data_IF_590726774215
#
_entry.id   IF_590726774215
#
_cell.length_a   1.000
_cell.length_b   1.000
_cell.length_c   1.000
_cell.angle_alpha   90.00
_cell.angle_beta   90.00
_cell.angle_gamma   90.00
#
_symmetry.space_group_name_H-M   'P 1'
#
loop_
_entity.id
_entity.type
_entity.pdbx_description
1 polymer ?
#
# COMPACT_ATOMS: atom_id res chain seq x y z
N UNK A 1 11.63 -14.62 -13.37
CA UNK A 1 13.06 -14.78 -13.39
C UNK A 1 13.87 -13.66 -14.69
N UNK A 2 13.63 -12.75 -14.09
CA UNK A 2 15.00 -12.15 -14.90
C UNK A 2 15.82 -11.21 -14.26
N UNK A 3 17.28 -11.58 -14.17
CA UNK A 3 18.32 -11.34 -13.23
C UNK A 3 18.53 -9.91 -14.34
N UNK A 4 18.61 -8.95 -13.65
CA UNK A 4 18.88 -7.17 -13.53
C UNK A 4 20.60 -7.25 -14.14
N UNK A 5 21.12 -7.28 -15.16
CA UNK A 5 22.63 -7.04 -15.38
C UNK A 5 22.88 -5.66 -14.90
N UNK A 6 23.72 -5.88 -14.08
CA UNK A 6 24.49 -4.05 -13.46
C UNK A 6 25.58 -4.48 -14.86
N UNK A 7 25.89 -3.25 -15.70
CA UNK A 7 26.69 -3.29 -16.92
C UNK A 7 27.40 -2.42 -16.27
N UNK A 8 28.76 -3.20 -15.28
CA UNK A 8 30.01 -2.30 -14.63
C UNK A 8 30.75 -2.42 -15.83
N UNK A 9 30.91 -0.99 -16.43
CA UNK A 9 32.07 -0.48 -17.41
C UNK A 9 33.13 -0.22 -17.37
N UNK A 10 33.52 -1.37 -17.41
CA UNK A 10 35.31 -1.39 -16.95
C UNK A 10 35.60 -0.53 -18.24
N UNK A 11 35.96 0.68 -18.48
CA UNK A 11 36.70 1.74 -18.99
C UNK A 11 38.24 1.21 -18.83
N UNK A 12 38.91 0.33 -19.86
CA UNK A 12 40.54 0.31 -19.87
C UNK A 12 41.05 1.17 -20.99
N UNK A 13 41.81 1.93 -20.35
CA UNK A 13 42.60 3.36 -20.90
C UNK A 13 44.09 2.28 -21.24
N UNK A 14 44.03 1.83 -22.80
CA UNK A 14 45.58 1.45 -23.01
C UNK A 14 46.24 2.46 -23.62
N UNK A 15 47.32 2.67 -22.38
CA UNK A 15 48.32 3.95 -23.33
C UNK A 15 49.76 3.43 -23.89
N UNK A 16 49.79 3.30 -25.23
CA UNK A 16 50.73 3.09 -26.29
C UNK A 16 51.44 4.18 -26.08
N UNK A 17 52.59 3.60 -25.58
CA UNK A 17 53.74 4.74 -25.64
C UNK A 17 54.54 4.75 -27.14
N UNK A 18 54.98 5.32 -27.76
CA UNK A 18 56.20 5.55 -28.73
C UNK A 18 57.27 6.65 -28.65
N UNK A 19 58.28 6.17 -28.53
CA UNK A 19 59.84 7.14 -28.36
C UNK A 19 60.14 7.86 -29.52
N UNK A 20 60.57 8.71 -29.04
CA UNK A 20 61.70 9.24 -29.90
C UNK A 20 63.31 9.85 -29.50
N UNK A 21 63.96 9.05 -29.47
CA UNK A 21 65.49 10.00 -29.08
C UNK A 21 65.47 11.08 -29.95
N UNK A 22 65.90 12.17 -29.24
CA UNK A 22 67.25 13.28 -29.98
C UNK A 22 67.82 13.48 -28.67
N UNK A 23 68.43 13.33 -29.33
CA UNK A 23 70.06 14.32 -28.64
C UNK A 23 70.78 15.21 -29.16
N UNK A 24 70.72 16.65 -28.57
CA UNK A 24 71.46 17.36 -28.52
C UNK A 24 72.09 18.40 -27.47
N UNK A 25 73.28 18.12 -27.43
CA UNK A 25 73.96 18.80 -26.55
C UNK A 25 74.20 20.56 -26.74
N UNK A 26 73.54 20.86 -25.61
CA UNK A 26 75.05 21.91 -25.24
C UNK A 26 74.18 23.04 -23.92
N UNK A 27 75.21 23.36 -22.93
CA UNK A 27 76.47 23.95 -21.95
C UNK A 27 75.25 25.24 -21.71
N UNK A 28 74.60 25.65 -20.44
CA UNK A 28 74.84 26.55 -19.48
C UNK A 28 74.05 26.42 -18.07
N UNK A 29 74.43 26.60 -17.05
CA UNK A 29 73.79 26.70 -15.64
C UNK A 29 72.68 27.34 -15.81
N UNK A 30 71.71 26.81 -15.03
CA UNK A 30 70.77 27.52 -14.69
C UNK A 30 69.97 26.88 -13.36
N UNK A 31 69.58 27.41 -12.35
CA UNK A 31 69.46 26.52 -11.16
C UNK A 31 68.04 26.41 -11.01
N UNK A 32 68.11 24.63 -10.43
CA UNK A 32 67.06 23.77 -10.41
C UNK A 32 65.64 24.55 -9.79
N UNK A 33 64.91 25.35 -10.51
CA UNK A 33 63.50 24.98 -9.80
C UNK A 33 63.02 23.85 -9.57
N UNK A 34 62.93 23.71 -7.72
CA UNK A 34 62.19 22.35 -7.64
C UNK A 34 60.80 21.98 -8.37
N UNK A 35 60.45 21.65 -8.91
CA UNK A 35 59.10 21.25 -9.04
C UNK A 35 58.50 21.25 -7.75
N UNK A 36 57.53 22.53 -7.80
CA UNK A 36 56.74 21.96 -6.65
C UNK A 36 55.52 20.87 -6.69
N UNK A 37 55.60 19.64 -6.69
CA UNK A 37 54.99 18.48 -6.71
C UNK A 37 53.51 19.05 -6.17
N UNK A 38 52.39 19.80 -6.72
CA UNK A 38 51.08 19.94 -6.41
C UNK A 38 50.52 18.68 -6.04
N UNK A 39 49.93 18.78 -4.21
CA UNK A 39 49.76 17.72 -3.92
C UNK A 39 48.37 17.53 -4.45
N UNK A 40 47.89 16.13 -4.58
CA UNK A 40 46.91 15.50 -5.53
C UNK A 40 45.53 16.20 -4.84
N UNK A 41 45.05 16.63 -5.31
CA UNK A 41 43.86 17.34 -4.73
C UNK A 41 42.92 16.33 -4.58
N UNK A 42 42.66 15.69 -3.03
CA UNK A 42 41.73 15.13 -2.57
C UNK A 42 39.89 15.19 -2.99
N UNK A 43 39.53 14.77 -3.20
CA UNK A 43 38.12 14.53 -3.37
C UNK A 43 37.74 14.09 -1.95
N UNK A 44 36.95 15.12 -1.22
CA UNK A 44 36.55 15.15 0.17
C UNK A 44 34.86 15.10 0.17
N UNK A 45 34.45 13.99 1.28
CA UNK A 45 32.69 13.99 1.41
C UNK A 45 32.92 13.92 3.11
N UNK A 46 31.74 14.00 3.59
CA UNK A 46 31.87 14.19 5.14
C UNK A 46 31.13 13.06 5.23
N UNK A 47 31.26 12.63 6.51
CA UNK A 47 30.52 11.41 7.53
C UNK A 47 29.35 12.10 8.27
N UNK A 48 28.06 11.65 7.84
CA UNK A 48 27.15 12.27 8.42
C UNK A 48 26.16 11.22 9.47
N UNK A 49 25.34 11.84 10.44
CA UNK A 49 24.47 11.28 11.10
C UNK A 49 23.29 11.22 10.24
N UNK A 50 22.87 9.82 9.88
CA UNK A 50 22.06 9.42 9.14
C UNK A 50 21.00 8.17 9.68
N UNK A 51 19.56 8.32 9.15
CA UNK A 51 19.20 6.74 9.33
C UNK A 51 19.30 6.08 8.08
N UNK A 52 20.15 5.19 8.13
CA UNK A 52 19.84 4.35 6.99
C UNK A 52 18.43 3.00 6.47
N UNK A 53 17.88 3.43 5.50
CA UNK A 53 16.99 2.71 5.02
C UNK A 53 17.10 1.94 3.83
N UNK A 54 15.93 0.59 4.14
CA UNK A 54 16.69 -0.63 3.14
C UNK A 54 14.73 -1.24 2.56
N UNK A 55 15.18 -1.00 1.05
CA UNK A 55 13.66 -1.48 0.93
C UNK A 55 13.54 -3.31 1.36
N UNK A 56 12.08 -3.54 1.61
CA UNK A 56 11.35 -4.44 1.76
C UNK A 56 10.21 -4.98 0.77
N UNK A 57 10.60 -5.89 0.26
CA UNK A 57 9.49 -6.27 -0.89
C UNK A 57 8.66 -7.45 -0.49
N UNK A 58 7.71 -7.20 -0.81
CA UNK A 58 6.42 -8.15 -0.74
C UNK A 58 5.38 -8.33 -1.83
N UNK A 59 4.86 -9.71 -1.74
CA UNK A 59 3.94 -10.02 -2.45
C UNK A 59 2.99 -9.33 -2.32
N UNK A 60 1.82 -8.50 -2.95
CA UNK A 60 0.31 -7.87 -3.16
C UNK A 60 -0.49 -8.32 -4.65
N UNK A 61 -1.60 -8.32 -4.18
CA UNK A 61 -2.38 -8.70 -5.08
C UNK A 61 -3.52 -7.62 -5.27
N UNK A 62 -3.95 -7.01 -6.24
CA UNK A 62 -5.01 -6.39 -6.76
C UNK A 62 -6.48 -6.86 -6.32
N UNK A 63 -6.99 -6.06 -6.03
CA UNK A 63 -8.49 -6.60 -5.31
C UNK A 63 -9.38 -5.22 -5.33
N UNK A 64 -10.45 -5.34 -4.97
CA UNK A 64 -11.31 -4.76 -3.88
C UNK A 64 -11.33 -4.16 -2.59
N UNK A 65 -10.40 -4.37 -1.89
CA UNK A 65 -10.05 -4.36 -0.49
C UNK A 65 -11.10 -5.62 0.30
N UNK A 66 -11.21 -5.48 1.61
CA UNK A 66 -11.54 -6.39 2.18
C UNK A 66 -12.99 -6.32 2.08
N UNK A 67 -13.31 -8.29 1.69
CA UNK A 67 -14.53 -8.79 1.69
C UNK A 67 -15.33 -8.75 2.68
N UNK A 68 -16.86 -8.83 2.65
CA UNK A 68 -17.84 -8.31 4.33
C UNK A 68 -19.12 -9.46 3.52
N UNK A 69 -19.61 -10.27 4.19
CA UNK A 69 -20.47 -10.97 4.26
C UNK A 69 -22.07 -10.28 4.36
N UNK A 70 -22.98 -10.31 3.44
CA UNK A 70 -23.75 -9.57 3.14
C UNK A 70 -25.21 -10.36 3.27
N UNK A 71 -25.28 -10.50 4.05
CA UNK A 71 -26.54 -11.64 4.72
C UNK A 71 -27.96 -11.00 4.24
N UNK A 72 -28.46 -12.17 3.56
CA UNK A 72 -29.89 -11.82 3.53
C UNK A 72 -30.73 -12.52 5.08
N UNK A 73 -31.87 -11.77 5.47
CA UNK A 73 -32.64 -11.93 6.37
C UNK A 73 -33.78 -12.87 5.81
N UNK A 74 -34.42 -13.42 6.63
CA UNK A 74 -36.09 -13.74 6.46
C UNK A 74 -35.90 -15.13 5.95
N UNK A 75 -37.44 -15.64 5.87
CA UNK A 75 -37.53 -16.19 4.65
C UNK A 75 -37.77 -16.80 3.40
N UNK A 76 -37.86 -17.22 2.40
CA UNK A 76 -38.21 -17.43 1.30
C UNK A 76 -37.55 -18.39 0.30
N UNK A 77 -37.41 -18.59 -0.96
CA UNK A 77 -36.77 -19.20 -1.89
C UNK A 77 -36.16 -18.24 -3.29
N UNK A 78 -34.67 -18.30 -3.11
CA UNK A 78 -33.44 -17.51 -3.89
C UNK A 78 -34.25 -17.71 -5.17
N UNK A 79 -34.67 -16.66 -5.90
CA UNK A 79 -35.29 -16.73 -7.12
C UNK A 79 -34.25 -15.33 -8.19
N UNK A 80 -33.75 -15.13 -7.58
CA UNK A 80 -32.14 -14.02 -8.01
C UNK A 80 -31.05 -13.81 -7.59
N UNK A 81 -30.26 -14.15 -8.36
CA UNK A 81 -28.68 -13.40 -7.40
C UNK A 81 -27.89 -12.67 -8.52
N UNK A 82 -27.41 -11.60 -8.02
CA UNK A 82 -26.75 -10.60 -8.30
C UNK A 82 -25.22 -11.46 -9.38
N UNK A 83 -24.72 -10.71 -10.14
CA UNK A 83 -23.14 -11.00 -10.84
C UNK A 83 -22.35 -10.46 -10.40
N UNK A 84 -21.44 -11.49 -9.93
CA UNK A 84 -20.00 -10.80 -9.53
C UNK A 84 -19.48 -10.11 -10.64
N UNK A 85 -19.06 -9.17 -9.77
CA UNK A 85 -18.28 -7.68 -10.72
C UNK A 85 -19.47 -6.91 -10.33
N UNK A 86 -20.77 -7.12 -10.58
CA UNK A 86 -22.05 -6.06 -10.34
C UNK A 86 -21.48 -5.01 -9.39
N UNK A 87 -22.09 -3.68 -9.51
CA UNK A 87 -22.02 -2.44 -8.52
C UNK A 87 -23.49 -2.42 -8.12
N UNK A 88 -23.92 -2.37 -7.23
CA UNK A 88 -24.94 -2.48 -6.33
C UNK A 88 -25.60 -0.79 -5.93
N UNK A 89 -26.29 0.01 -6.49
CA UNK A 89 -26.20 1.43 -6.07
C UNK A 89 -27.26 1.62 -4.81
N UNK A 90 -27.82 2.48 -4.05
CA UNK A 90 -28.99 1.89 -3.02
C UNK A 90 -30.16 2.47 -3.51
N UNK A 91 -30.93 1.64 -3.29
CA UNK A 91 -32.47 1.64 -3.88
C UNK A 91 -32.83 0.40 -5.07
N UNK A 92 -31.41 -0.19 -5.28
CA UNK A 92 -31.50 -1.10 -6.52
C UNK A 92 -31.87 -2.90 -5.79
N UNK A 93 -32.23 -3.82 -6.32
CA UNK A 93 -32.09 -4.95 -6.24
C UNK A 93 -30.46 -5.53 -5.89
N UNK A 94 -30.31 -6.30 -4.62
CA UNK A 94 -29.15 -6.80 -4.83
C UNK A 94 -29.56 -8.27 -4.68
N UNK A 95 -30.63 -8.97 -4.88
CA UNK A 95 -31.26 -10.26 -5.29
C UNK A 95 -32.83 -10.28 -5.54
N UNK A 96 -32.94 -11.41 -5.48
CA UNK A 96 -34.54 -11.61 -5.60
C UNK A 96 -35.07 -12.74 -4.89
N UNK A 97 -35.96 -12.97 -3.77
CA UNK A 97 -36.61 -14.09 -3.14
C UNK A 97 -38.13 -14.23 -3.30
N UNK A 98 -38.44 -15.13 -3.79
CA UNK A 98 -40.02 -15.43 -3.87
C UNK A 98 -40.69 -14.85 -5.05
N UNK A 99 -40.06 -13.97 -5.73
CA UNK A 99 -39.82 -13.46 -6.99
C UNK A 99 -40.14 -12.04 -6.68
N UNK A 100 -39.67 -11.81 -5.62
CA UNK A 100 -39.70 -10.42 -5.01
C UNK A 100 -38.32 -9.61 -4.56
N UNK A 101 -38.33 -8.40 -5.43
CA UNK A 101 -36.36 -7.77 -5.08
C UNK A 101 -36.13 -7.02 -3.58
N UNK A 102 -35.17 -7.93 -3.42
CA UNK A 102 -34.26 -7.31 -2.10
C UNK A 102 -33.28 -5.91 -2.54
N UNK A 103 -33.49 -5.11 -1.96
CA UNK A 103 -33.47 -3.61 -2.01
C UNK A 103 -32.02 -3.78 -1.07
N UNK A 104 -30.93 -3.18 -1.90
CA UNK A 104 -29.79 -2.26 -0.78
C UNK A 104 -30.26 -1.03 -0.61
N UNK A 105 -30.45 -0.82 0.63
CA UNK A 105 -30.82 0.18 1.72
C UNK A 105 -29.19 0.92 2.21
N UNK A 106 -28.91 2.30 2.19
CA UNK A 106 -27.92 2.64 3.67
C UNK A 106 -28.66 2.94 4.57
N UNK A 107 -27.34 1.88 5.42
CA UNK A 107 -27.29 2.10 7.02
C UNK A 107 -26.52 1.35 7.21
N UNK A 108 -26.01 1.07 9.19
CA UNK A 108 -24.98 0.57 9.68
C UNK A 108 -25.93 -0.53 10.51
N UNK A 109 -27.12 -0.67 10.40
CA UNK A 109 -27.58 -1.79 11.10
C UNK A 109 -28.37 -2.79 10.78
N UNK A 110 -28.49 -3.97 10.51
CA UNK A 110 -29.06 -4.91 9.85
C UNK A 110 -30.86 -5.03 10.11
N UNK A 111 -31.10 -5.27 9.00
CA UNK A 111 -32.85 -5.51 9.43
C UNK A 111 -32.89 -6.93 10.05
N UNK A 112 -33.69 -6.52 11.27
CA UNK A 112 -34.10 -7.62 12.36
C UNK A 112 -35.83 -7.69 12.39
N UNK A 113 -36.86 -7.12 11.52
CA UNK A 113 -37.49 -7.22 12.23
C UNK A 113 -38.51 -6.32 11.08
N UNK A 114 -39.85 -6.59 10.58
CA UNK A 114 -40.41 -6.13 9.56
C UNK A 114 -40.93 -4.31 10.24
N UNK A 115 -41.02 -3.58 8.95
CA UNK A 115 -40.99 -2.47 9.39
C UNK A 115 -42.39 -1.96 8.47
N UNK A 116 -43.46 -1.14 9.66
CA UNK A 116 -44.53 -0.84 8.99
C UNK A 116 -45.38 -0.01 10.23
N UNK A 117 -46.90 0.13 9.53
CA UNK A 117 -47.78 0.81 10.59
C UNK A 117 -47.83 0.13 11.72
N UNK A 118 -47.63 0.57 12.60
CA UNK A 118 -48.05 0.32 14.10
C UNK A 118 -46.69 -0.68 14.88
N UNK A 119 -45.35 -0.59 14.24
CA UNK A 119 -44.05 -0.86 14.58
C UNK A 119 -43.56 0.09 15.51
N UNK A 120 -43.47 -0.77 16.53
CA UNK A 120 -42.62 0.30 17.97
C UNK A 120 -41.40 0.98 17.23
N UNK A 121 -41.31 2.24 18.18
CA UNK A 121 -40.27 3.36 17.45
C UNK A 121 -38.88 2.43 17.45
N UNK A 122 -37.98 2.86 16.85
CA UNK A 122 -36.99 2.21 16.72
C UNK A 122 -35.87 3.44 15.99
N UNK A 123 -34.40 3.09 16.10
CA UNK A 123 -33.65 3.47 15.30
C UNK A 123 -33.50 3.18 14.09
N UNK A 124 -33.84 1.57 13.87
CA UNK A 124 -34.43 1.16 12.68
C UNK A 124 -35.32 1.88 11.61
N UNK A 125 -36.38 2.64 11.99
CA UNK A 125 -37.26 3.62 11.67
C UNK A 125 -36.31 4.30 11.03
N UNK A 126 -35.55 5.04 11.81
CA UNK A 126 -34.73 6.44 11.57
C UNK A 126 -33.78 5.94 10.82
N UNK A 127 -33.07 5.38 10.72
CA UNK A 127 -32.43 4.74 9.41
C UNK A 127 -32.53 4.36 8.22
N UNK A 128 -34.07 3.52 8.13
CA UNK A 128 -35.01 3.63 7.02
C UNK A 128 -35.55 4.71 6.29
N UNK A 129 -36.18 6.00 7.00
CA UNK A 129 -36.32 7.17 7.09
C UNK A 129 -35.29 8.35 6.52
N UNK A 130 -33.83 8.00 6.70
CA UNK A 130 -32.66 8.64 6.52
C UNK A 130 -32.00 8.19 4.74
N UNK A 131 -32.74 6.47 4.87
CA UNK A 131 -32.19 6.22 3.71
C UNK A 131 -33.29 6.70 2.73
N UNK A 132 -34.42 6.52 2.73
CA UNK A 132 -35.89 6.82 1.80
C UNK A 132 -35.23 8.28 1.08
N UNK A 133 -35.17 9.20 2.22
CA UNK A 133 -34.49 10.71 1.80
C UNK A 133 -33.64 11.06 1.37
N UNK A 134 -32.98 10.08 1.54
CA UNK A 134 -31.26 9.85 0.99
C UNK A 134 -31.42 9.58 -1.14
N UNK A 135 -32.37 8.75 -1.03
CA UNK A 135 -32.61 8.32 -2.01
C UNK A 135 -33.56 9.01 -3.15
N UNK A 136 -34.57 9.77 -2.42
CA UNK A 136 -35.39 11.05 -3.01
C UNK A 136 -36.84 10.19 -3.13
N UNK A 137 -37.13 9.00 -2.06
CA UNK A 137 -38.75 8.59 -1.92
C UNK A 137 -39.29 9.62 -1.31
N UNK A 138 -38.79 10.28 -0.26
CA UNK A 138 -39.38 12.14 0.27
C UNK A 138 -38.51 12.75 0.40
N UNK A 139 -39.30 13.87 0.50
CA UNK A 139 -38.75 15.42 0.69
C UNK A 139 -38.28 15.51 2.03
N UNK A 140 -37.12 15.99 2.48
CA UNK A 140 -36.12 16.05 3.52
C UNK A 140 -36.55 17.57 4.70
N UNK A 141 -37.61 18.25 3.67
CA UNK A 141 -38.21 19.33 4.20
C UNK A 141 -40.00 19.27 4.24
N UNK A 142 -40.38 17.95 4.26
CA UNK A 142 -41.71 17.73 4.50
C UNK A 142 -41.91 16.26 5.75
N UNK A 143 -40.46 15.54 5.32
CA UNK A 143 -40.67 14.09 6.12
C UNK A 143 -39.77 14.50 7.60
N UNK A 144 -40.01 14.51 8.87
CA UNK A 144 -39.49 14.16 9.49
C UNK A 144 -38.72 13.11 9.73
N UNK A 145 -37.38 13.11 9.94
CA UNK A 145 -36.56 11.96 10.02
C UNK A 145 -35.83 11.35 11.74
N UNK A 146 -37.02 10.76 12.16
CA UNK A 146 -37.21 9.99 13.60
C UNK A 146 -37.04 8.57 13.71
N UNK A 147 -37.70 8.41 14.85
CA UNK A 147 -37.66 6.95 15.34
C UNK A 147 -39.26 6.51 15.55
N UNK A 148 -40.18 7.19 15.01
CA UNK A 148 -41.37 6.74 14.94
C UNK A 148 -42.06 6.73 13.49
N UNK A 149 -43.13 5.36 13.24
CA UNK A 149 -43.64 5.19 12.03
C UNK A 149 -45.00 5.95 11.62
N UNK A 150 -44.70 6.95 11.06
CA UNK A 150 -45.97 7.81 10.30
C UNK A 150 -46.23 7.65 8.99
N UNK A 151 -47.69 8.42 8.65
CA UNK A 151 -48.19 8.66 7.06
C UNK A 151 -46.92 8.70 6.02
N UNK A 152 -45.98 9.57 6.47
CA UNK A 152 -45.09 10.15 5.67
C UNK A 152 -44.24 9.07 5.33
N UNK A 153 -43.29 8.17 5.98
CA UNK A 153 -43.09 7.04 6.23
C UNK A 153 -43.95 6.09 5.29
N UNK A 154 -44.74 5.74 5.65
CA UNK A 154 -45.90 5.01 4.80
C UNK A 154 -45.94 5.26 3.46
N UNK A 155 -46.00 6.35 3.02
CA UNK A 155 -45.76 6.71 1.99
C UNK A 155 -44.77 6.71 1.40
N UNK A 156 -43.92 7.27 1.65
CA UNK A 156 -42.63 7.21 1.39
C UNK A 156 -42.02 5.77 0.75
N UNK A 157 -42.18 4.43 1.48
CA UNK A 157 -42.54 2.87 1.48
C UNK A 157 -43.11 2.57 0.16
N UNK A 158 -44.17 2.89 0.10
CA UNK A 158 -44.97 2.79 -1.18
C UNK A 158 -44.41 3.44 -2.07
N UNK A 159 -43.93 4.82 -2.40
CA UNK A 159 -43.42 5.31 -3.37
C UNK A 159 -41.56 4.51 -3.54
N UNK A 160 -41.47 3.97 -3.00
CA UNK A 160 -40.41 2.86 -3.01
C UNK A 160 -40.53 1.82 -3.74
N UNK A 161 -41.77 1.10 -3.06
CA UNK A 161 -41.98 -0.44 -3.54
C UNK A 161 -42.76 -0.18 -4.81
N UNK A 162 -43.65 0.87 -5.37
CA UNK A 162 -44.04 1.39 -6.64
C UNK A 162 -43.08 1.31 -7.69
N UNK A 163 -41.92 1.84 -7.64
CA UNK A 163 -40.55 1.96 -8.18
C UNK A 163 -39.89 1.03 -8.59
N UNK A 164 -39.74 0.28 -7.52
CA UNK A 164 -39.31 -1.35 -7.81
C UNK A 164 -40.04 -2.65 -8.11
N UNK A 165 -41.42 -2.14 -8.51
CA UNK A 165 -41.77 -3.15 -9.21
C UNK A 165 -42.69 -4.26 -7.55
N UNK A 166 -42.25 -3.80 -6.43
CA UNK A 166 -42.94 -4.69 -5.41
C UNK A 166 -43.86 -4.81 -5.34
N UNK A 167 -45.03 -5.23 -3.99
CA UNK A 167 -46.22 -5.19 -3.66
C UNK A 167 -46.39 -3.53 -2.41
N UNK A 168 -47.23 -2.91 -3.11
CA UNK A 168 -47.27 -1.41 -2.56
C UNK A 168 -48.60 -1.28 -1.30
N UNK A 169 -47.71 -1.96 -0.28
CA UNK A 169 -48.50 -2.23 1.00
C UNK A 169 -47.82 -1.43 2.08
N UNK A 170 -46.97 -0.77 2.07
CA UNK A 170 -46.34 -0.17 2.58
C UNK A 170 -45.90 -0.17 3.79
N UNK A 171 -45.08 -1.45 3.79
CA UNK A 171 -44.78 -2.01 4.87
C UNK A 171 -43.25 -3.13 4.10
N UNK A 172 -42.13 -3.12 4.99
CA UNK A 172 -40.89 -4.06 4.48
C UNK A 172 -41.00 -5.53 5.66
N UNK A 173 -40.51 -6.34 4.92
CA UNK A 173 -40.10 -7.10 5.51
C UNK A 173 -38.81 -7.69 5.13
N UNK A 174 -38.40 -8.22 6.40
CA UNK A 174 -36.68 -8.38 6.58
C UNK A 174 -35.61 -9.32 5.32
N UNK A 175 -36.58 -9.90 4.40
CA UNK A 175 -36.53 -10.31 2.89
C UNK A 175 -36.68 -9.59 1.71
N UNK A 176 -37.14 -8.16 2.13
CA UNK A 176 -37.17 -7.00 0.59
C UNK A 176 -36.01 -6.21 0.99
N UNK A 177 -35.03 -5.78 2.18
CA UNK A 177 -34.35 -5.09 2.36
C UNK A 177 -33.03 -5.53 3.01
N UNK A 178 -31.98 -4.94 2.25
CA UNK A 178 -31.13 -4.95 2.97
C UNK A 178 -29.83 -4.25 3.22
N UNK A 179 -29.67 -3.92 4.66
CA UNK A 179 -28.87 -2.36 4.82
C UNK A 179 -27.16 -2.73 4.74
N UNK A 180 -26.48 -1.48 3.93
CA UNK A 180 -24.84 -1.51 3.53
C UNK A 180 -24.31 0.22 4.30
N UNK A 181 -23.73 0.08 4.83
CA UNK A 181 -23.40 1.85 4.84
C UNK A 181 -23.21 2.55 3.43
N UNK A 182 -22.31 1.45 2.79
CA UNK A 182 -21.89 2.32 1.41
C UNK A 182 -22.33 1.68 0.20
N UNK A 183 -22.45 2.11 -1.22
CA UNK A 183 -22.60 1.31 -2.12
C UNK A 183 -21.75 0.04 -2.64
N UNK A 184 -22.25 -0.97 -2.99
CA UNK A 184 -21.14 -2.77 -2.75
C UNK A 184 -20.96 -2.88 -4.86
N UNK A 185 -19.68 -3.22 -4.40
CA UNK A 185 -19.75 -4.66 -5.63
C UNK A 185 -19.59 -5.57 -4.98
N UNK A 186 -20.16 -6.54 -5.64
CA UNK A 186 -20.43 -8.03 -5.49
C UNK A 186 -18.87 -8.66 -5.83
N UNK A 187 -18.23 -9.43 -4.85
CA UNK A 187 -17.36 -9.97 -4.93
C UNK A 187 -17.31 -11.34 -5.17
N UNK A 188 -18.34 -12.16 -4.54
CA UNK A 188 -18.41 -13.48 -4.60
C UNK A 188 -20.13 -13.45 -4.19
N UNK A 189 -20.83 -14.71 -4.99
CA UNK A 189 -21.77 -15.15 -4.70
C UNK A 189 -21.66 -16.94 -4.80
N UNK A 190 -22.48 -17.03 -3.54
CA UNK A 190 -22.51 -18.91 -3.20
C UNK A 190 -23.83 -19.19 -2.67
N UNK A 191 -24.40 -20.12 -3.09
CA UNK A 191 -25.59 -20.21 -3.46
C UNK A 191 -26.25 -20.51 -4.70
N UNK A 192 -27.62 -21.54 -4.79
CA UNK A 192 -28.46 -21.56 -6.11
C UNK A 192 -29.79 -20.70 -6.31
N UNK A 193 -29.99 -20.78 -7.45
CA UNK A 193 -31.65 -20.36 -7.49
C UNK A 193 -32.23 -21.61 -6.89
N UNK A 194 -33.53 -21.78 -6.18
CA UNK A 194 -34.18 -22.62 -5.44
C UNK A 194 -33.83 -22.77 -3.85
N UNK A 195 -32.58 -22.14 -3.25
CA UNK A 195 -31.97 -22.33 -2.29
C UNK A 195 -32.87 -21.80 -1.33
N UNK A 196 -32.72 -21.80 0.23
CA UNK A 196 -33.49 -20.79 1.23
C UNK A 196 -32.64 -19.53 0.97
N UNK A 197 -33.47 -18.06 1.29
CA UNK A 197 -32.57 -17.01 1.58
C UNK A 197 -31.72 -17.09 2.46
N UNK A 198 -31.36 -17.83 3.48
CA UNK A 198 -30.67 -17.67 4.28
C UNK A 198 -29.40 -18.52 4.24
N UNK A 199 -29.61 -19.30 2.97
CA UNK A 199 -28.30 -19.61 2.43
C UNK A 199 -27.82 -18.73 1.47
N UNK A 200 -27.94 -17.90 0.84
CA UNK A 200 -27.45 -16.95 0.04
C UNK A 200 -26.45 -16.57 0.68
N UNK A 201 -25.01 -16.67 0.23
CA UNK A 201 -23.83 -16.25 0.39
C UNK A 201 -23.61 -15.10 -0.39
N UNK A 202 -23.81 -13.88 -0.18
CA UNK A 202 -23.16 -12.73 -0.99
C UNK A 202 -22.41 -11.49 -0.29
N UNK A 203 -20.93 -12.18 -0.81
CA UNK A 203 -19.65 -11.13 -0.29
C UNK A 203 -19.37 -10.22 -1.10
N UNK A 204 -19.90 -9.00 -0.67
CA UNK A 204 -19.49 -7.56 -1.35
C UNK A 204 -18.09 -6.57 -0.60
N UNK A 205 -17.71 -6.37 -1.41
CA UNK A 205 -16.10 -5.19 -1.31
C UNK A 205 -16.91 -3.53 -2.00
N UNK A 206 -15.49 -2.43 -1.77
CA UNK A 206 -15.86 -1.82 -1.66
C UNK A 206 -15.80 -1.52 -3.37
N UNK A 207 -15.62 0.09 -4.11
CA UNK A 207 -16.00 0.15 -5.43
C UNK A 207 -13.93 0.56 -5.82
N UNK A 208 -13.86 1.21 -5.25
CA UNK A 208 -12.09 1.25 -5.61
C UNK A 208 -11.11 0.09 -5.07
N UNK A 209 -9.97 0.29 -6.59
CA UNK A 209 -9.12 -0.75 -6.19
C UNK A 209 -8.03 -0.39 -5.16
N UNK A 210 -7.65 -1.61 -4.49
CA UNK A 210 -6.74 -1.75 -3.50
C UNK A 210 -5.80 -2.66 -3.87
N UNK A 211 -4.38 -2.69 -3.41
CA UNK A 211 -3.43 -3.66 -3.64
C UNK A 211 -3.60 -4.37 -1.75
N UNK A 212 -3.69 -5.72 -1.98
CA UNK A 212 -3.33 -6.75 -0.50
C UNK A 212 -2.48 -7.11 -0.35
N UNK A 213 -1.30 -7.20 0.53
CA UNK A 213 -0.17 -7.46 0.47
C UNK A 213 -0.49 -8.75 1.96
N UNK A 214 0.28 -9.65 1.67
CA UNK A 214 0.50 -10.38 2.36
C UNK A 214 1.57 -11.01 2.62
N UNK A 215 1.44 -10.81 4.45
CA UNK A 215 2.55 -10.02 5.06
C UNK A 215 2.81 -10.80 6.30
N UNK A 216 4.00 -12.02 6.55
CA UNK A 216 4.77 -12.59 7.87
C UNK A 216 4.31 -12.14 9.20
N UNK A 217 4.06 -12.52 9.84
CA UNK A 217 4.04 -12.30 11.10
C UNK A 217 5.28 -11.81 11.84
N UNK A 218 6.41 -12.05 11.48
CA UNK A 218 7.77 -11.65 11.58
C UNK A 218 7.90 -10.00 11.42
N UNK A 219 7.03 -9.75 9.91
CA UNK A 219 7.62 -8.75 9.37
C UNK A 219 6.68 -7.46 9.80
N UNK A 220 4.96 -7.69 10.06
CA UNK A 220 3.99 -7.10 10.44
C UNK A 220 3.83 -5.74 11.16
N UNK A 221 5.18 -5.62 12.12
CA UNK A 221 5.19 -4.55 12.56
C UNK A 221 5.82 -3.57 11.68
N UNK A 222 6.26 -3.90 10.91
CA UNK A 222 7.09 -2.79 9.79
C UNK A 222 6.08 -2.21 9.30
N UNK A 223 4.85 -2.30 8.71
CA UNK A 223 3.78 -1.83 8.71
C UNK A 223 3.11 -1.21 9.30
N UNK A 224 2.57 0.19 9.59
CA UNK A 224 1.66 0.88 9.94
C UNK A 224 0.54 2.11 9.43
N UNK A 225 -0.61 1.91 9.70
CA UNK A 225 -1.50 2.74 8.92
C UNK A 225 -1.15 4.20 8.47
N UNK A 226 -1.17 4.41 7.29
CA UNK A 226 -0.85 5.85 6.91
C UNK A 226 0.85 5.95 6.15
N UNK A 227 1.31 4.71 6.46
CA UNK A 227 2.55 4.60 6.03
C UNK A 227 3.14 5.03 4.64
N UNK A 228 3.63 5.11 3.76
CA UNK A 228 3.42 5.28 2.31
C UNK A 228 4.67 4.06 1.79
N UNK A 229 4.03 3.32 1.12
CA UNK A 229 4.94 2.20 0.31
C UNK A 229 4.91 2.42 -0.95
N UNK A 230 6.07 2.06 -2.51
CA UNK A 230 6.04 1.76 -3.99
C UNK A 230 4.97 0.33 -4.12
N UNK A 231 3.98 0.74 -4.84
CA UNK A 231 3.48 -0.42 -5.57
C UNK A 231 4.50 -0.67 -7.22
N UNK A 232 4.94 -1.97 -7.33
CA UNK A 232 5.59 -2.40 -8.61
C UNK A 232 4.85 -2.85 -9.47
N UNK A 233 4.28 -2.64 -10.61
CA UNK A 233 3.18 -3.40 -11.54
C UNK A 233 4.04 -4.38 -12.44
N UNK A 234 3.11 -5.23 -13.06
CA UNK A 234 4.06 -6.07 -13.77
C UNK A 234 4.16 -5.82 -14.80
N UNK A 235 4.63 -4.39 -15.54
CA UNK A 235 5.25 -3.69 -16.70
C UNK A 235 6.04 -2.78 -15.98
N UNK A 236 6.64 -2.94 -14.79
CA UNK A 236 7.30 -2.14 -14.45
C UNK A 236 7.09 -0.63 -13.68
N UNK A 237 5.91 -0.45 -13.90
CA UNK A 237 5.36 1.17 -13.70
C UNK A 237 5.58 0.97 -12.08
N UNK A 238 6.11 2.58 -11.22
CA UNK A 238 5.92 2.27 -9.72
C UNK A 238 4.97 3.21 -9.42
N UNK A 239 4.17 3.21 -8.69
CA UNK A 239 2.65 3.84 -7.83
C UNK A 239 2.98 4.20 -6.13
N UNK A 240 3.00 5.12 -6.21
CA UNK A 240 2.48 5.31 -4.83
C UNK A 240 1.57 4.75 -4.04
N UNK A 241 1.55 4.80 -2.88
CA UNK A 241 0.73 3.62 -2.56
C UNK A 241 0.45 4.47 -0.67
N UNK A 242 -0.46 4.12 0.12
CA UNK A 242 -0.51 3.98 1.41
C UNK A 242 -1.08 3.17 2.57
N UNK A 243 -0.71 2.76 3.51
CA UNK A 243 -1.29 1.56 4.25
C UNK A 243 -2.73 1.87 4.70
N UNK A 244 -3.69 1.08 4.35
CA UNK A 244 -4.71 1.86 4.48
C UNK A 244 -5.59 1.27 6.36
N UNK A 245 -5.08 -0.33 5.99
CA UNK A 245 -5.08 -1.15 7.33
C UNK A 245 -4.72 -2.32 7.20
N UNK A 246 -4.21 -2.94 8.20
CA UNK A 246 -3.80 -4.51 8.72
C UNK A 246 -5.01 -5.20 9.36
N UNK A 247 -5.23 -6.02 8.37
CA UNK A 247 -6.15 -6.74 8.66
C UNK A 247 -5.84 -8.07 9.81
N UNK A 248 -6.73 -8.79 10.32
CA UNK A 248 -6.78 -10.00 11.35
C UNK A 248 -5.57 -10.97 10.79
N UNK A 249 -4.93 -11.89 11.75
CA UNK A 249 -3.89 -12.76 11.32
C UNK A 249 -4.96 -13.82 10.96
N UNK A 250 -4.36 -14.58 9.73
CA UNK A 250 -4.75 -15.91 8.67
C UNK A 250 -3.85 -16.58 8.98
N UNK A 251 -4.23 -18.23 9.30
CA UNK A 251 -3.13 -18.91 8.81
C UNK A 251 -3.36 -19.62 7.49
N UNK A 252 -2.32 -19.73 7.18
CA UNK A 252 -1.31 -20.23 5.65
C UNK A 252 -1.61 -21.82 5.89
N UNK A 253 -1.93 -22.37 4.51
CA UNK A 253 -1.68 -24.24 4.39
C UNK A 253 -0.41 -24.88 4.85
N UNK A 254 0.59 -23.85 4.89
CA UNK A 254 1.94 -24.27 5.44
C UNK A 254 1.81 -23.34 6.77
N UNK A 255 0.91 -23.51 7.80
CA UNK A 255 1.03 -23.47 8.90
C UNK A 255 1.55 -22.27 9.50
N UNK A 256 1.87 -20.95 8.60
CA UNK A 256 2.67 -19.58 8.76
C UNK A 256 1.73 -18.86 9.02
N UNK A 257 2.04 -17.82 9.92
CA UNK A 257 0.84 -16.99 10.31
C UNK A 257 0.95 -15.70 9.38
N UNK A 258 0.06 -15.23 8.74
CA UNK A 258 0.08 -13.69 7.61
C UNK A 258 -0.96 -12.81 8.25
N UNK A 259 -0.63 -11.48 7.75
CA UNK A 259 -1.58 -10.20 7.87
C UNK A 259 -1.59 -9.87 6.60
N UNK A 260 -3.43 -9.80 6.04
CA UNK A 260 -3.38 -9.16 4.72
C UNK A 260 -3.18 -7.86 5.47
N UNK A 261 -2.46 -6.68 4.61
CA UNK A 261 -2.01 -5.63 4.59
C UNK A 261 -2.67 -4.88 3.30
N UNK A 262 -4.25 -3.94 3.42
CA UNK A 262 -4.51 -2.78 2.42
C UNK A 262 -3.76 -1.86 2.32
N UNK A 263 -3.44 -1.53 0.93
CA UNK A 263 -2.88 -0.35 0.24
C UNK A 263 -4.06 0.34 -0.59
N UNK A 264 -3.98 1.16 -0.38
CA UNK A 264 -4.51 2.60 -1.19
C UNK A 264 -3.65 3.14 -1.75
N UNK A 265 -4.25 2.94 -3.51
CA UNK A 265 -3.23 3.69 -4.36
C UNK A 265 -4.19 4.63 -4.93
N UNK A 266 -4.08 5.67 -6.03
CA UNK A 266 -4.35 6.20 -7.13
C UNK A 266 -5.09 5.11 -7.96
N UNK A 267 -5.96 5.51 -8.84
CA UNK A 267 -6.86 4.19 -9.29
C UNK A 267 -6.29 3.53 -10.16
N UNK A 268 -6.38 2.02 -10.39
CA UNK A 268 -5.42 0.92 -11.37
C UNK A 268 -6.08 1.02 -12.56
N UNK A 269 -6.14 0.19 -13.73
CA UNK A 269 -5.95 0.08 -14.71
C UNK A 269 -5.36 -1.16 -15.35
N UNK A 270 -5.82 -2.35 -13.96
CA UNK A 270 -5.25 -3.63 -14.54
C UNK A 270 -6.71 -4.77 -13.79
N UNK A 271 -6.55 -6.04 -14.22
CA UNK A 271 -7.47 -6.76 -13.92
C UNK A 271 -7.73 -7.26 -12.42
N UNK A 272 -8.48 -7.52 -11.48
CA UNK A 272 -8.34 -8.05 -10.32
C UNK A 272 -7.64 -9.55 -10.51
N UNK A 273 -6.93 -9.95 -9.26
CA UNK A 273 -6.22 -10.36 -9.19
C UNK A 273 -4.62 -10.31 -9.87
N UNK A 274 -4.35 -9.31 -10.41
CA UNK A 274 -3.46 -9.06 -10.83
C UNK A 274 -1.96 -9.23 -9.73
N UNK A 275 -0.85 -9.63 -9.88
CA UNK A 275 0.07 -10.17 -8.77
C UNK A 275 1.15 -8.32 -9.10
N UNK A 276 1.45 -8.16 -8.07
CA UNK A 276 2.01 -6.73 -7.73
C UNK A 276 3.52 -6.78 -6.66
N UNK A 277 4.28 -6.31 -6.54
CA UNK A 277 5.52 -6.03 -5.88
C UNK A 277 5.20 -4.91 -4.61
N UNK A 278 5.36 -4.86 -3.57
CA UNK A 278 4.90 -3.85 -2.79
C UNK A 278 6.30 -3.88 -1.62
N UNK A 279 6.52 -2.77 -2.14
CA UNK A 279 8.18 -2.20 -1.22
C UNK A 279 7.74 -1.01 -0.51
N UNK A 280 8.38 -1.62 0.80
CA UNK A 280 8.75 -0.72 2.48
C UNK A 280 9.92 -0.38 2.47
N UNK A 281 10.23 1.02 2.51
CA UNK A 281 10.89 1.08 3.20
C UNK A 281 11.21 1.53 4.56
N UNK A 282 12.12 0.49 5.25
CA UNK A 282 12.49 0.26 6.22
C UNK A 282 13.66 1.01 7.19
N UNK A 283 13.92 1.25 8.28
CA UNK A 283 14.99 2.10 8.70
C UNK A 283 15.78 0.68 9.17
N UNK A 284 17.03 0.59 8.66
CA UNK A 284 18.07 -0.46 9.24
C UNK A 284 18.58 -0.07 10.37
N UNK A 285 19.00 1.00 10.01
CA UNK A 285 19.87 1.63 11.03
C UNK A 285 19.41 3.58 11.40
N UNK A 286 18.98 3.69 12.97
CA UNK A 286 18.91 4.84 13.16
C UNK A 286 19.81 5.67 13.69
N UNK A 287 20.08 6.77 13.03
CA UNK A 287 20.83 7.78 13.51
C UNK A 287 22.06 7.53 13.46
N UNK A 288 22.81 6.63 12.48
CA UNK A 288 23.69 5.79 12.16
C UNK A 288 25.30 7.23 11.99
N UNK A 289 26.58 6.99 12.67
CA UNK A 289 27.63 7.42 11.66
C UNK A 289 27.40 6.96 9.95
N UNK A 290 27.28 7.32 9.16
CA UNK A 290 27.26 7.08 7.43
C UNK A 290 28.55 7.93 7.01
N UNK A 291 29.73 6.77 6.15
CA UNK A 291 30.50 7.63 5.26
C UNK A 291 29.95 7.57 3.73
N UNK A 292 29.74 8.02 2.89
CA UNK A 292 29.91 7.38 1.22
C UNK A 292 30.68 5.73 1.18
N UNK A 293 29.66 5.05 0.47
CA UNK A 293 30.56 3.93 0.37
C UNK A 293 31.74 3.72 -0.44
N UNK A 294 31.91 4.28 -1.57
CA UNK A 294 33.37 4.69 -2.03
C UNK A 294 34.52 5.27 -1.02
N UNK A 295 33.96 5.76 -0.10
CA UNK A 295 35.27 6.21 0.97
C UNK A 295 35.77 4.89 1.73
N UNK A 296 35.05 3.73 1.52
CA UNK A 296 35.92 2.99 2.40
C UNK A 296 37.36 1.65 1.86
N UNK A 297 37.79 1.82 2.68
CA UNK A 297 38.99 1.07 2.26
C UNK A 297 39.45 -0.37 2.35
N UNK A 298 39.63 -1.40 1.78
CA UNK A 298 39.58 -2.76 2.18
C UNK A 298 41.31 -2.83 2.56
N UNK A 299 41.57 -3.44 3.63
CA UNK A 299 42.74 -3.05 4.10
C UNK A 299 43.60 -4.45 4.03
N UNK A 300 45.06 -5.00 3.60
CA UNK A 300 45.17 -6.24 3.10
C UNK A 300 45.47 -7.27 4.57
N UNK A 301 45.16 -6.83 5.62
CA UNK A 301 45.63 -7.83 6.80
C UNK A 301 44.03 -7.87 7.21
N UNK A 302 42.70 -7.38 6.17
CA UNK A 302 41.57 -7.66 6.83
C UNK A 302 40.99 -6.73 7.86
N UNK A 303 39.33 -6.21 7.40
CA UNK A 303 38.66 -5.61 7.78
C UNK A 303 38.62 -3.99 7.39
N UNK A 304 38.19 -2.87 7.44
CA UNK A 304 38.20 -1.84 6.96
C UNK A 304 38.49 -0.90 7.27
N UNK A 305 38.50 0.34 6.49
CA UNK A 305 39.23 1.62 6.89
C UNK A 305 38.94 2.73 6.56
N UNK A 306 38.73 3.95 6.71
CA UNK A 306 38.52 5.07 6.22
C UNK A 306 39.62 6.25 5.81
N UNK A 307 39.77 6.97 4.88
CA UNK A 307 40.97 7.71 4.64
C UNK A 307 40.35 9.12 5.42
N UNK A 308 41.18 10.16 6.17
CA UNK A 308 40.73 11.32 6.82
C UNK A 308 42.45 12.29 6.43
N UNK A 309 41.41 12.98 5.91
CA UNK A 309 42.88 14.23 6.27
C UNK A 309 43.48 14.69 7.26
N UNK A 310 45.29 14.39 7.30
CA UNK A 310 45.75 14.50 7.98
C UNK A 310 47.21 15.24 8.03
N UNK A 311 47.27 16.93 7.96
CA UNK A 311 48.24 17.67 7.50
C UNK A 311 49.69 17.30 8.36
N UNK A 312 49.57 16.30 9.66
CA UNK A 312 50.77 16.07 10.53
C UNK A 312 51.59 14.75 9.49
N UNK A 313 50.95 13.75 8.80
CA UNK A 313 51.73 12.71 7.75
C UNK A 313 52.12 13.27 6.38
N UNK A 314 53.03 12.69 5.61
CA UNK A 314 53.54 12.58 4.30
C UNK A 314 52.81 12.74 3.60
N UNK A 315 51.93 11.88 3.69
CA UNK A 315 50.60 11.43 2.40
C UNK A 315 49.85 12.77 2.83
N UNK A 316 49.68 13.67 4.23
CA UNK A 316 48.62 14.39 4.04
C UNK A 316 47.19 13.76 4.54
N UNK A 317 47.41 12.31 4.69
CA UNK A 317 46.20 11.69 4.82
C UNK A 317 46.48 10.57 5.96
N UNK A 318 45.10 10.15 6.97
CA UNK A 318 45.72 8.94 8.19
C UNK A 318 44.48 8.01 7.56
N UNK A 319 44.38 6.83 8.30
CA UNK A 319 43.75 5.37 8.02
C UNK A 319 43.09 5.44 8.91
N UNK A 320 41.94 5.16 9.32
CA UNK A 320 41.16 4.60 10.86
C UNK A 320 40.37 3.89 10.40
N UNK A 321 40.34 2.42 11.14
CA UNK A 321 39.69 1.08 10.95
C UNK A 321 38.61 1.79 11.62
N UNK A 322 37.65 0.89 10.70
CA UNK A 322 36.04 0.71 11.05
C UNK A 322 35.80 -0.21 10.98
N UNK A 323 34.39 -0.67 11.94
CA UNK A 323 33.59 -1.33 11.68
C UNK A 323 32.97 -1.18 10.43
N UNK A 324 32.01 -2.02 9.71
CA UNK A 324 31.37 -1.89 8.77
C UNK A 324 29.78 -2.01 9.36
N UNK A 325 28.65 -1.59 8.81
CA UNK A 325 27.60 -2.19 9.47
C UNK A 325 26.26 -2.11 8.67
N UNK A 326 25.06 -1.67 8.64
CA UNK A 326 24.03 -1.46 7.23
C UNK A 326 24.17 -0.21 6.12
N UNK A 327 24.52 -0.62 5.05
CA UNK A 327 24.29 -0.23 3.59
C UNK A 327 23.02 0.13 2.94
N UNK A 328 22.56 1.16 2.66
CA UNK A 328 21.83 1.98 2.24
C UNK A 328 22.14 3.39 1.04
N UNK A 329 21.38 3.37 -0.22
CA UNK A 329 21.69 4.65 -0.89
C UNK A 329 22.84 4.85 -1.12
N UNK A 330 23.87 4.05 -1.16
CA UNK A 330 25.36 4.63 -1.78
C UNK A 330 26.29 4.76 -0.32
N UNK A 331 25.53 4.66 0.90
CA UNK A 331 26.33 4.87 2.12
C UNK A 331 26.36 2.98 2.76
N UNK A 332 27.51 3.68 4.11
CA UNK A 332 27.65 2.84 4.65
C UNK A 332 27.44 3.38 6.19
N UNK A 333 26.85 2.43 7.16
CA UNK A 333 27.46 2.16 8.35
C UNK A 333 28.91 2.33 8.43
N UNK A 334 29.13 2.89 9.59
CA UNK A 334 30.21 3.24 10.16
C UNK A 334 30.68 3.24 11.72
N UNK A 335 31.64 1.93 12.49
CA UNK A 335 31.69 2.24 13.74
C UNK A 335 33.29 2.29 14.07
N UNK A 336 33.55 3.32 14.61
CA UNK A 336 35.03 3.54 15.16
C UNK A 336 35.06 4.75 15.19
N UNK A 337 36.33 5.48 15.39
CA UNK A 337 37.06 6.74 16.11
C UNK A 337 36.59 7.66 14.76
N UNK A 338 35.31 7.77 14.06
CA UNK A 338 35.18 8.77 13.09
C UNK A 338 33.59 8.91 13.67
N UNK A 339 33.53 10.83 12.87
CA UNK A 339 32.23 11.25 14.08
C UNK A 339 31.46 12.13 12.68
N UNK A 340 29.94 12.32 12.83
CA UNK A 340 30.08 13.10 11.84
C UNK A 340 30.57 14.53 11.82
N UNK A 341 30.40 15.10 10.64
CA UNK A 341 30.87 16.05 9.92
C UNK A 341 32.78 15.89 9.66
N UNK A 342 33.27 15.10 10.25
CA UNK A 342 34.70 14.48 9.51
C UNK A 342 34.87 14.00 7.79
N UNK A 343 35.88 14.64 7.70
CA UNK A 343 35.81 14.65 6.01
C UNK A 343 36.81 13.08 6.26
N UNK A 344 36.27 12.91 4.97
CA UNK A 344 36.30 11.09 4.58
C UNK A 344 37.20 11.66 3.14
N UNK A 345 38.18 11.13 2.60
CA UNK A 345 38.75 11.07 1.04
C UNK A 345 37.62 9.86 0.23
N UNK A 346 37.09 10.40 -0.80
CA UNK A 346 36.91 9.59 -1.83
C UNK A 346 37.45 9.63 -3.10
N UNK A 347 37.01 8.90 -3.82
CA UNK A 347 38.07 8.85 -5.16
C UNK A 347 37.99 9.75 -6.31
#
# INVERSE_FOLDING_TARGET
MRKRRIVIGVVCIAAAGAGAVAILKNNSGEAAQASSTEAPKLSLAKAEKRDLTRAEDFDGRVGHGTQEALRLTGNGTITGLPTVGDVVQFGHPIAEVDGEPVLLLQGTRPAWRELGPNTTNGEDIRQLETALVAMGYADATEMTVDDDWDSDTTAAVKAMQGLNGMPVDGRLGTNEMVFSPDVVRIAKVSGALGDGADAAGIEVSGLDQTVTATVKSSKVKLFEVGKPVTVTMPNDDEIDGTVASIGASVAADDGSITYPVEITTTPLDVDDGTTVDVELDVVSAEGAIAVPAEALLALAEGGYAVEVPDSSTLSGTRLIRVKIGEFADGWVQVTGDVKAGDQVVVP
#
